data_IF_402922656072
#
_entry.id   IF_402922656072
#
_cell.length_a   1.000
_cell.length_b   1.000
_cell.length_c   1.000
_cell.angle_alpha   90.00
_cell.angle_beta   90.00
_cell.angle_gamma   90.00
#
_symmetry.space_group_name_H-M   'P 1'
#
loop_
_entity.id
_entity.type
_entity.pdbx_description
1 polymer ?
#
# COMPACT_ATOMS: atom_id res chain seq x y z
N UNK A 1 23.10 7.31 4.89
CA UNK A 1 21.91 7.73 3.93
C UNK A 1 21.30 6.58 3.34
N UNK A 2 19.98 6.62 3.44
CA UNK A 2 19.38 6.00 2.20
C UNK A 2 18.59 6.75 1.07
N UNK A 3 19.56 6.75 0.17
CA UNK A 3 18.97 7.00 -0.95
C UNK A 3 18.09 6.79 -1.63
N UNK A 4 16.69 7.27 -1.81
CA UNK A 4 15.33 7.16 -2.16
C UNK A 4 15.36 7.85 -3.54
N UNK A 5 14.87 7.20 -4.09
CA UNK A 5 13.80 7.43 -5.38
C UNK A 5 12.40 7.25 -5.36
N UNK A 6 11.92 8.65 -5.85
CA UNK A 6 10.75 8.17 -5.91
C UNK A 6 9.85 8.19 -7.85
N UNK A 7 9.16 6.90 -7.73
CA UNK A 7 8.08 6.43 -8.30
C UNK A 7 6.95 6.77 -8.27
N UNK A 8 7.33 7.95 -9.78
CA UNK A 8 5.69 8.81 -10.08
C UNK A 8 5.23 9.15 -11.28
N UNK A 9 3.93 9.02 -11.56
CA UNK A 9 3.51 9.14 -13.03
C UNK A 9 3.66 10.66 -13.31
N UNK A 10 3.50 11.26 -12.91
CA UNK A 10 4.14 12.61 -13.25
C UNK A 10 5.24 13.82 -12.87
N UNK A 11 6.41 14.28 -13.55
CA UNK A 11 7.52 14.66 -13.12
C UNK A 11 6.79 16.04 -12.39
N UNK A 12 5.69 17.14 -12.96
CA UNK A 12 4.91 18.32 -12.83
C UNK A 12 4.46 18.19 -11.59
N UNK A 13 4.12 17.17 -10.70
CA UNK A 13 2.69 16.34 -10.10
C UNK A 13 4.15 16.32 -8.71
N UNK A 14 5.63 15.71 -9.15
CA UNK A 14 6.18 15.39 -8.40
C UNK A 14 7.18 16.67 -7.78
N UNK A 15 7.77 17.22 -8.56
CA UNK A 15 7.49 18.69 -8.54
C UNK A 15 7.29 19.51 -7.89
N UNK A 16 6.16 19.78 -6.95
CA UNK A 16 5.13 20.50 -6.37
C UNK A 16 4.82 19.56 -5.09
N UNK A 17 5.17 18.54 -4.72
CA UNK A 17 5.19 17.58 -3.53
C UNK A 17 6.27 16.95 -3.17
N UNK A 18 6.98 16.83 -3.24
CA UNK A 18 8.29 16.13 -3.35
C UNK A 18 9.72 17.40 -3.10
N UNK A 19 9.89 17.11 -1.69
CA UNK A 19 11.17 17.71 -0.94
C UNK A 19 12.23 17.97 -2.25
N UNK A 20 12.90 19.19 -2.19
CA UNK A 20 13.96 19.39 -3.64
C UNK A 20 15.45 18.21 -2.99
N UNK A 21 15.54 18.09 -3.83
CA UNK A 21 16.29 16.61 -4.40
C UNK A 21 16.26 15.70 -4.16
N UNK A 22 15.03 15.22 -4.02
CA UNK A 22 14.45 13.43 -4.28
C UNK A 22 14.32 13.13 -5.51
N UNK A 23 15.22 12.21 -5.46
CA UNK A 23 15.09 11.80 -7.30
C UNK A 23 13.71 11.18 -7.73
N UNK A 24 13.54 11.13 -8.93
CA UNK A 24 12.42 11.00 -9.28
C UNK A 24 12.57 9.97 -10.75
N UNK A 25 11.88 8.96 -10.23
CA UNK A 25 11.61 7.53 -11.91
C UNK A 25 10.34 8.14 -12.42
N UNK A 26 10.04 9.05 -13.14
CA UNK A 26 8.39 9.13 -13.89
C UNK A 26 8.33 7.82 -14.57
N UNK A 27 7.23 7.31 -14.39
CA UNK A 27 7.01 6.24 -14.98
C UNK A 27 4.85 5.57 -14.81
N UNK A 28 4.15 5.68 -15.61
CA UNK A 28 2.62 5.02 -15.32
C UNK A 28 2.69 3.82 -15.53
N UNK A 29 2.11 3.53 -14.41
CA UNK A 29 2.09 1.89 -14.62
C UNK A 29 0.97 1.18 -15.07
N UNK A 30 0.04 1.81 -15.43
CA UNK A 30 -0.89 1.87 -16.20
C UNK A 30 -0.61 1.75 -17.89
N UNK A 31 0.58 1.83 -17.77
CA UNK A 31 0.59 1.41 -19.46
C UNK A 31 1.50 0.08 -19.03
N UNK A 32 1.23 -0.50 -20.94
CA UNK A 32 1.54 -1.72 -21.05
C UNK A 32 3.41 -2.33 -20.78
N UNK A 33 3.58 -0.95 -21.61
CA UNK A 33 5.15 -1.05 -21.44
C UNK A 33 6.38 -0.62 -20.40
N UNK A 34 5.09 -0.43 -19.24
CA UNK A 34 6.17 0.08 -18.57
C UNK A 34 6.97 -1.10 -17.46
N UNK A 35 6.62 -2.58 -17.47
CA UNK A 35 7.10 -3.34 -16.78
C UNK A 35 8.93 -3.53 -17.55
N UNK A 36 9.16 -3.43 -18.69
CA UNK A 36 10.44 -3.81 -19.18
C UNK A 36 11.35 -2.26 -19.18
N UNK A 37 10.38 -1.28 -19.60
CA UNK A 37 11.38 -0.25 -19.21
C UNK A 37 11.50 -0.08 -16.93
N UNK A 38 10.45 -0.28 -16.10
CA UNK A 38 10.69 -0.68 -15.03
C UNK A 38 11.97 -1.46 -14.48
N UNK A 39 11.71 -2.90 -15.17
CA UNK A 39 12.85 -3.43 -14.64
C UNK A 39 13.86 -3.24 -15.28
N UNK A 40 14.43 -2.35 -15.91
CA UNK A 40 15.58 -1.71 -16.58
C UNK A 40 16.01 -1.02 -15.27
N UNK A 41 15.15 -0.16 -15.31
CA UNK A 41 15.39 0.85 -14.00
C UNK A 41 15.80 0.86 -12.80
N UNK A 42 15.03 -0.46 -12.36
CA UNK A 42 15.31 -0.56 -11.22
C UNK A 42 16.70 -1.51 -10.95
N UNK A 43 17.11 -1.82 -12.04
CA UNK A 43 18.48 -2.48 -12.33
C UNK A 43 19.67 -1.59 -12.27
N UNK A 44 19.23 -0.28 -13.29
CA UNK A 44 19.96 0.41 -13.57
C UNK A 44 20.55 1.33 -12.00
N UNK A 45 19.25 1.57 -11.81
CA UNK A 45 19.44 2.42 -10.13
C UNK A 45 19.95 1.32 -9.24
N UNK A 46 20.30 0.13 -9.23
CA UNK A 46 20.52 -0.91 -8.47
C UNK A 46 19.55 -0.51 -6.97
N UNK A 47 18.34 -0.60 -7.38
CA UNK A 47 17.44 -0.70 -6.16
C UNK A 47 17.32 -1.83 -5.28
N UNK A 48 17.55 -1.54 -4.36
CA UNK A 48 17.39 -3.03 -3.90
C UNK A 48 16.02 -3.34 -2.67
N UNK A 49 15.27 -2.11 -2.33
CA UNK A 49 14.01 -2.45 -1.68
C UNK A 49 12.93 -1.35 -2.77
N UNK A 50 11.89 -2.04 -2.58
CA UNK A 50 10.65 -0.97 -3.05
C UNK A 50 9.68 -1.30 -2.36
N UNK A 51 9.03 -0.38 -2.13
CA UNK A 51 7.73 0.59 -1.09
C UNK A 51 6.71 0.76 -2.22
N UNK A 52 5.62 -0.17 -2.21
CA UNK A 52 4.52 0.33 -3.31
C UNK A 52 3.35 0.89 -2.45
N UNK A 53 3.02 2.42 -3.26
CA UNK A 53 2.07 3.35 -2.32
C UNK A 53 0.84 3.53 -3.56
N UNK A 54 1.05 2.96 -4.84
CA UNK A 54 -0.21 3.39 -5.57
C UNK A 54 -1.18 2.67 -5.34
N UNK A 55 -2.33 3.81 -5.76
CA UNK A 55 -3.79 3.15 -5.23
C UNK A 55 -4.61 4.90 -6.43
N UNK A 56 -5.53 4.21 -6.92
CA UNK A 56 -6.82 5.07 -7.43
C UNK A 56 -6.88 5.75 -6.55
N UNK A 57 -7.33 6.97 -6.78
CA UNK A 57 -8.47 8.12 -6.37
C UNK A 57 -9.84 8.12 -6.78
N UNK A 58 -10.57 8.10 -6.03
CA UNK A 58 -12.03 7.87 -6.55
C UNK A 58 -12.48 9.21 -7.71
N UNK A 59 -13.11 9.43 -8.55
CA UNK A 59 -13.79 9.91 -9.05
C UNK A 59 -15.42 10.71 -8.78
N UNK A 60 -15.65 9.52 -8.13
CA UNK A 60 -17.17 9.47 -7.78
C UNK A 60 -18.13 9.08 -8.93
N UNK A 61 -17.71 8.27 -9.97
CA UNK A 61 -18.36 7.92 -11.48
C UNK A 61 -17.67 6.57 -11.33
N UNK A 62 -18.75 5.85 -11.07
CA UNK A 62 -18.73 4.36 -10.75
C UNK A 62 -18.47 4.04 -11.81
N UNK A 63 -18.23 3.54 -13.24
CA UNK A 63 -17.70 2.77 -13.91
C UNK A 63 -16.40 3.59 -14.13
N UNK A 64 -15.97 4.93 -13.80
CA UNK A 64 -14.92 4.98 -14.14
C UNK A 64 -13.83 4.50 -13.01
N UNK A 65 -14.67 4.52 -11.25
CA UNK A 65 -13.77 4.13 -10.69
C UNK A 65 -13.66 2.49 -10.35
N UNK A 66 -14.55 1.82 -11.21
CA UNK A 66 -14.51 0.40 -11.21
C UNK A 66 -12.94 0.06 -12.22
N UNK A 67 -13.05 1.07 -13.40
CA UNK A 67 -12.22 0.69 -14.31
C UNK A 67 -10.81 1.32 -13.52
N UNK A 68 -10.60 2.51 -12.99
CA UNK A 68 -9.70 2.81 -12.34
C UNK A 68 -9.08 2.12 -10.69
N UNK A 69 -9.77 1.19 -10.47
CA UNK A 69 -9.46 0.42 -9.54
C UNK A 69 -8.79 -0.58 -9.81
N UNK A 70 -9.19 -1.30 -11.11
CA UNK A 70 -8.17 -2.23 -11.42
C UNK A 70 -7.53 -2.06 -12.51
N UNK A 71 -7.53 -1.23 -12.90
CA UNK A 71 -6.18 -0.55 -13.71
C UNK A 71 -5.03 -0.38 -12.78
N UNK A 72 -5.14 0.20 -11.76
CA UNK A 72 -4.07 1.55 -10.91
C UNK A 72 -3.85 0.12 -9.59
N UNK A 73 -5.18 -0.02 -9.02
CA UNK A 73 -4.65 -1.04 -7.46
C UNK A 73 -4.55 -2.76 -7.98
N UNK A 74 -5.11 -3.38 -8.60
CA UNK A 74 -4.75 -4.39 -9.38
C UNK A 74 -3.76 -4.22 -10.27
N UNK A 75 -3.77 -4.31 -11.52
CA UNK A 75 -2.89 -4.25 -12.93
C UNK A 75 -1.38 -3.54 -12.86
N UNK A 76 -1.31 -2.43 -12.38
CA UNK A 76 -0.58 -1.66 -12.27
C UNK A 76 0.45 -2.02 -11.29
N UNK A 77 -0.46 -2.22 -9.84
CA UNK A 77 0.69 -3.43 -8.70
C UNK A 77 1.18 -4.62 -8.88
N UNK A 78 0.46 -5.75 -9.95
CA UNK A 78 1.16 -6.52 -10.68
C UNK A 78 2.56 -6.27 -11.74
N UNK A 79 2.22 -5.42 -12.35
CA UNK A 79 3.12 -4.37 -13.38
C UNK A 79 4.58 -4.57 -12.40
N UNK A 80 4.45 -3.34 -11.53
CA UNK A 80 5.34 -3.26 -10.80
C UNK A 80 6.31 -4.84 -9.76
N UNK A 81 5.31 -5.36 -9.37
CA UNK A 81 5.75 -6.80 -8.83
C UNK A 81 6.00 -7.53 -9.69
N UNK A 82 6.06 -7.57 -10.47
CA UNK A 82 6.81 -8.16 -11.68
C UNK A 82 8.34 -7.54 -12.42
N UNK A 83 8.06 -6.35 -12.52
CA UNK A 83 9.22 -5.61 -12.62
C UNK A 83 10.36 -6.11 -12.02
N UNK A 84 10.19 -5.86 -10.22
CA UNK A 84 10.64 -5.99 -9.67
C UNK A 84 11.21 -7.78 -9.32
N UNK A 85 10.44 -8.58 -9.28
CA UNK A 85 10.80 -9.87 -9.93
C UNK A 85 11.48 -10.07 -10.74
N UNK A 86 11.19 -9.59 -12.11
CA UNK A 86 12.58 -10.09 -12.87
C UNK A 86 14.05 -8.83 -12.98
N UNK A 87 13.72 -7.94 -12.32
CA UNK A 87 15.12 -7.40 -11.82
C UNK A 87 15.80 -7.74 -10.78
N UNK A 88 15.36 -8.94 -9.68
CA UNK A 88 16.01 -9.75 -8.90
C UNK A 88 16.14 -8.97 -7.86
N UNK A 89 15.38 -8.53 -7.21
CA UNK A 89 15.16 -6.94 -6.69
C UNK A 89 15.61 -7.91 -4.85
N UNK A 90 17.25 -7.37 -4.56
CA UNK A 90 17.82 -8.45 -3.31
C UNK A 90 17.05 -8.23 -1.86
N UNK A 91 16.64 -6.86 -1.90
CA UNK A 91 15.84 -6.40 -0.33
C UNK A 91 14.28 -6.70 -0.74
N UNK A 92 13.51 -5.71 0.09
CA UNK A 92 11.91 -6.06 0.33
C UNK A 92 11.08 -5.55 -0.38
N UNK A 93 9.67 -5.99 -0.80
CA UNK A 93 8.79 -5.57 -1.86
C UNK A 93 7.89 -5.45 -0.44
N UNK A 94 7.05 -4.25 0.12
CA UNK A 94 6.40 -3.57 0.92
C UNK A 94 5.35 -3.11 0.13
N UNK A 95 4.34 -3.64 0.43
CA UNK A 95 2.50 -3.77 -0.33
C UNK A 95 1.93 -2.84 0.44
N UNK A 96 1.55 -1.40 0.27
CA UNK A 96 0.57 -0.98 1.21
C UNK A 96 -0.65 -1.22 0.64
N UNK A 97 -1.61 -2.16 0.83
CA UNK A 97 -2.66 -2.68 0.68
C UNK A 97 -4.03 -1.76 1.60
N UNK A 98 -5.11 -2.43 1.99
CA UNK A 98 -5.99 -2.07 2.77
C UNK A 98 -6.36 -3.02 3.57
N UNK A 99 -7.09 -2.55 5.24
CA UNK A 99 -7.87 -3.46 5.96
C UNK A 99 -8.90 -3.40 5.23
N UNK A 100 -9.64 -4.83 5.63
CA UNK A 100 -10.86 -4.88 5.00
C UNK A 100 -11.26 -5.85 3.74
N UNK A 101 -9.57 -6.16 3.29
CA UNK A 101 -9.77 -6.60 2.18
C UNK A 101 -10.38 -8.64 2.26
N UNK A 102 -10.23 -8.89 3.44
CA UNK A 102 -10.62 -10.29 3.70
C UNK A 102 -12.20 -10.30 4.00
N UNK A 103 -13.12 -9.15 4.27
CA UNK A 103 -14.55 -8.71 4.33
C UNK A 103 -15.04 -9.49 3.51
N UNK A 104 -16.20 -10.16 4.01
CA UNK A 104 -17.18 -11.33 3.33
C UNK A 104 -18.57 -10.86 3.44
N UNK A 105 -18.97 -9.96 4.16
CA UNK A 105 -20.25 -9.24 4.50
C UNK A 105 -20.90 -9.04 3.34
N UNK A 106 -22.42 -9.08 3.41
CA UNK A 106 -22.66 -8.37 2.71
C UNK A 106 -22.58 -6.55 2.59
N UNK A 107 -22.71 -5.88 4.05
CA UNK A 107 -22.60 -4.63 3.97
C UNK A 107 -20.60 -3.73 3.49
N UNK A 108 -20.17 -4.95 3.62
CA UNK A 108 -18.66 -4.75 3.33
C UNK A 108 -18.43 -4.93 1.61
N UNK A 109 -19.58 -5.85 1.30
CA UNK A 109 -19.34 -6.24 -0.27
C UNK A 109 -20.04 -4.74 -0.97
N UNK A 110 -20.97 -4.17 -0.49
CA UNK A 110 -21.51 -2.99 -0.70
C UNK A 110 -20.36 -1.72 -0.86
N UNK A 111 -20.26 -1.71 0.38
CA UNK A 111 -19.51 -0.62 0.50
C UNK A 111 -18.13 -0.45 -0.19
N UNK A 112 -17.02 -1.45 -0.49
CA UNK A 112 -16.56 -2.08 -1.52
C UNK A 112 -16.97 -1.37 -2.86
N UNK A 113 -18.41 -1.86 -3.34
CA UNK A 113 -18.88 -1.80 -4.61
C UNK A 113 -18.79 -0.13 -4.87
N UNK A 114 -19.36 0.41 -3.60
CA UNK A 114 -19.72 2.50 -3.74
C UNK A 114 -18.24 2.62 -3.47
N UNK A 115 -17.19 2.04 -3.72
CA UNK A 115 -15.77 2.57 -3.64
C UNK A 115 -14.88 2.05 -5.20
N UNK A 116 -15.48 1.50 -5.97
CA UNK A 116 -14.86 0.93 -7.05
C UNK A 116 -14.36 -0.45 -7.27
N UNK A 117 -14.68 -1.24 -5.93
CA UNK A 117 -14.57 -2.27 -5.90
C UNK A 117 -13.13 -2.48 -5.59
N UNK A 118 -12.60 -1.55 -5.26
CA UNK A 118 -10.73 -1.19 -4.89
C UNK A 118 -10.67 -2.29 -3.75
N UNK A 119 -11.02 -2.45 -2.96
CA UNK A 119 -10.62 -3.92 -1.95
C UNK A 119 -10.71 -5.56 -2.40
N UNK A 120 -11.28 -5.18 -3.74
CA UNK A 120 -11.54 -6.96 -4.13
C UNK A 120 -10.11 -6.08 -5.47
N UNK A 121 -9.74 -5.70 -5.47
CA UNK A 121 -8.51 -5.03 -6.97
C UNK A 121 -6.97 -5.40 -5.79
N UNK A 122 -7.32 -4.40 -4.71
CA UNK A 122 -6.25 -4.70 -3.89
C UNK A 122 -5.65 -6.19 -3.03
N UNK A 123 -7.18 -6.77 -2.67
CA UNK A 123 -6.66 -8.47 -2.42
C UNK A 123 -6.44 -9.07 -3.57
N UNK A 124 -6.54 -9.08 -5.08
CA UNK A 124 -5.71 -9.75 -6.66
C UNK A 124 -4.37 -9.30 -6.02
N UNK A 125 -4.20 -8.21 -6.13
CA UNK A 125 -2.78 -7.71 -6.37
C UNK A 125 -1.98 -8.19 -4.96
N UNK A 126 -2.45 -8.47 -3.66
CA UNK A 126 -1.85 -9.37 -2.72
C UNK A 126 -1.76 -10.48 -3.28
N UNK A 127 -3.04 -11.28 -3.94
CA UNK A 127 -2.45 -12.84 -4.04
C UNK A 127 -1.36 -12.86 -5.30
N UNK A 128 -1.46 -11.91 -6.09
CA UNK A 128 -0.25 -11.92 -6.79
C UNK A 128 1.32 -11.85 -6.16
N UNK A 129 1.54 -10.96 -5.14
CA UNK A 129 2.59 -10.80 -4.74
C UNK A 129 2.60 -12.03 -4.07
N UNK A 130 1.93 -13.19 -3.03
CA UNK A 130 1.96 -13.96 -2.29
C UNK A 130 2.45 -14.79 -3.66
N UNK A 131 2.10 -15.22 -4.46
CA UNK A 131 1.74 -16.05 -5.43
C UNK A 131 3.50 -15.73 -6.24
N UNK A 132 4.32 -14.64 -5.94
CA UNK A 132 5.63 -14.62 -6.81
C UNK A 132 6.86 -14.91 -6.15
N UNK A 133 7.13 -15.82 -6.43
CA UNK A 133 8.78 -16.15 -6.47
C UNK A 133 10.17 -15.40 -6.28
N UNK A 134 10.73 -15.18 -5.44
CA UNK A 134 12.04 -14.43 -5.64
C UNK A 134 11.98 -13.54 -5.36
N UNK A 135 10.97 -13.04 -4.51
CA UNK A 135 10.56 -11.48 -3.99
C UNK A 135 10.91 -11.69 -2.54
N UNK A 136 11.40 -11.43 -1.39
CA UNK A 136 11.06 -11.28 0.44
C UNK A 136 9.99 -9.82 0.13
N UNK A 137 8.69 -10.29 0.74
CA UNK A 137 7.72 -9.36 0.96
C UNK A 137 7.70 -8.55 2.38
N UNK A 138 6.31 -7.67 2.39
CA UNK A 138 5.83 -7.50 3.60
C UNK A 138 4.84 -6.71 2.83
N UNK A 139 3.65 -6.84 3.59
CA UNK A 139 2.59 -6.28 3.38
C UNK A 139 1.61 -5.43 4.51
N UNK A 140 1.55 -4.49 4.18
CA UNK A 140 0.90 -2.74 5.16
C UNK A 140 -0.58 -2.88 4.67
N UNK A 141 -1.38 -3.02 5.66
CA UNK A 141 -2.88 -3.21 5.66
C UNK A 141 -3.03 -1.99 6.73
N UNK A 142 -3.47 -0.75 6.42
CA UNK A 142 -3.88 0.48 6.86
C UNK A 142 -5.15 0.32 7.17
N UNK A 143 -5.99 0.55 7.97
CA UNK A 143 -7.33 1.63 8.28
C UNK A 143 -7.12 2.44 7.60
N UNK A 144 -8.53 3.34 7.75
CA UNK A 144 -8.70 4.49 7.14
C UNK A 144 -7.37 5.67 7.57
N UNK A 145 -7.34 6.47 6.32
CA UNK A 145 -6.38 7.23 6.44
C UNK A 145 -7.10 8.87 6.96
N UNK A 146 -6.74 9.09 8.43
CA UNK A 146 -7.06 10.43 8.77
C UNK A 146 -5.61 11.66 8.76
N UNK A 147 -6.16 12.31 8.63
CA UNK A 147 -5.46 13.98 8.20
C UNK A 147 -4.96 14.20 9.96
N UNK A 148 -6.18 14.20 10.80
CA UNK A 148 -6.02 15.49 12.30
C UNK A 148 -5.60 14.65 13.21
N UNK A 149 -6.35 13.24 13.31
CA UNK A 149 -6.25 12.35 14.86
C UNK A 149 -5.75 10.78 14.43
N UNK A 150 -4.47 10.49 14.82
CA UNK A 150 -4.45 9.02 15.07
C UNK A 150 -5.35 8.44 15.79
N UNK A 151 -5.99 7.70 15.19
CA UNK A 151 -7.50 7.07 16.35
C UNK A 151 -7.21 5.43 15.49
N UNK A 152 -5.69 5.10 16.03
CA UNK A 152 -5.66 3.59 15.77
C UNK A 152 -4.55 2.90 14.78
N UNK A 153 -3.45 2.68 15.18
CA UNK A 153 -2.79 2.28 13.72
C UNK A 153 -2.60 1.10 12.95
N UNK A 154 -1.31 0.66 12.53
CA UNK A 154 -1.41 0.36 11.54
C UNK A 154 -0.98 -1.29 11.36
N UNK A 155 -1.22 -2.07 10.75
CA UNK A 155 -1.49 -3.69 10.31
C UNK A 155 0.20 -4.06 9.47
N UNK A 156 0.94 -4.60 10.35
CA UNK A 156 2.11 -5.26 9.39
C UNK A 156 2.01 -6.81 9.49
N UNK A 157 2.27 -8.01 8.36
CA UNK A 157 2.03 -8.99 8.75
C UNK A 157 1.55 -9.91 8.16
N UNK A 158 1.61 -11.58 8.02
CA UNK A 158 1.16 -12.29 6.88
C UNK A 158 -0.68 -12.55 6.63
N UNK A 159 -0.78 -12.40 8.16
CA UNK A 159 -2.30 -12.61 8.35
C UNK A 159 -2.68 -11.57 9.19
N UNK A 160 -3.26 -10.18 8.93
CA UNK A 160 -4.77 -9.72 10.03
C UNK A 160 -3.53 -8.83 11.30
N UNK A 161 -2.61 -9.13 11.39
CA UNK A 161 -1.65 -8.67 12.25
C UNK A 161 -1.30 -7.77 12.90
N UNK A 162 -2.22 -7.08 13.95
CA UNK A 162 -1.82 -5.70 14.73
C UNK A 162 -0.31 -5.65 15.11
N UNK A 163 0.65 -4.74 14.48
CA UNK A 163 1.97 -4.39 14.69
C UNK A 163 2.23 -3.21 15.74
N UNK A 164 1.15 -2.32 15.49
CA UNK A 164 0.99 -0.84 16.06
C UNK A 164 1.06 -1.47 17.83
N UNK A 165 1.87 -0.45 18.75
CA UNK A 165 1.72 -0.34 19.90
C UNK A 165 1.07 0.34 20.22
N UNK A 166 -0.35 -0.80 20.95
CA UNK A 166 -1.75 -0.05 21.46
C UNK A 166 -1.20 0.89 22.64
N UNK A 167 -0.11 0.77 23.60
CA UNK A 167 0.24 1.46 24.72
C UNK A 167 0.77 3.20 23.98
N UNK A 168 1.54 2.84 22.98
CA UNK A 168 1.89 4.24 22.04
C UNK A 168 1.11 5.35 21.42
N UNK A 169 0.46 4.48 20.44
CA UNK A 169 -0.71 4.77 19.97
C UNK A 169 -2.00 5.08 20.48
N UNK A 170 -2.45 4.81 22.03
CA UNK A 170 -3.24 5.26 22.84
C UNK A 170 -3.52 6.85 23.43
N UNK A 171 -2.64 7.62 23.01
CA UNK A 171 -2.78 9.04 23.82
C UNK A 171 -4.30 9.92 23.15
N UNK A 172 -5.24 9.34 23.45
CA UNK A 172 -6.71 10.04 23.33
C UNK A 172 -7.57 8.75 23.99
N UNK A 173 -8.79 9.38 25.00
CA UNK A 173 -9.56 8.85 26.04
C UNK A 173 -9.90 7.38 25.85
N UNK A 174 -9.56 6.63 24.89
CA UNK A 174 -10.14 5.18 24.54
C UNK A 174 -9.01 4.54 24.38
N UNK A 175 -9.46 3.05 25.15
CA UNK A 175 -8.96 1.79 25.19
C UNK A 175 -7.97 1.11 24.04
N UNK A 176 -7.60 -0.16 23.75
CA UNK A 176 -7.41 -0.72 22.69
C UNK A 176 -8.23 -0.63 21.91
N UNK A 177 -8.51 -1.03 20.81
CA UNK A 177 -9.18 -0.24 19.52
C UNK A 177 -8.85 -2.16 19.14
N UNK A 178 -9.51 -3.18 19.32
CA UNK A 178 -9.49 -4.62 18.67
C UNK A 178 -10.41 -4.38 17.46
N UNK A 179 -8.98 -4.20 16.27
CA UNK A 179 -9.50 -3.67 14.52
C UNK A 179 -10.45 -4.92 13.90
N UNK A 180 -11.43 -5.62 14.51
CA UNK A 180 -12.02 -6.72 13.91
C UNK A 180 -12.79 -6.19 12.88
N UNK A 181 -13.00 -5.05 12.73
CA UNK A 181 -13.96 -5.09 11.54
C UNK A 181 -13.51 -2.91 11.23
N UNK A 182 -13.19 -2.35 10.10
CA UNK A 182 -12.70 -1.46 9.27
C UNK A 182 -13.59 -0.52 9.02
N UNK A 183 -15.58 -0.71 9.43
CA UNK A 183 -16.50 -0.10 9.05
C UNK A 183 -17.70 -0.33 9.77
N UNK A 184 -17.39 -0.71 11.00
CA UNK A 184 -18.72 -0.70 12.07
C UNK A 184 -18.74 0.07 13.03
N UNK A 185 -19.39 1.31 12.75
CA UNK A 185 -19.90 2.09 13.50
C UNK A 185 -20.87 0.72 14.93
N UNK A 186 -20.20 0.71 16.12
CA UNK A 186 -21.33 0.47 17.00
C UNK A 186 -20.17 0.53 18.68
N UNK A 187 -19.14 1.04 17.98
CA UNK A 187 -18.18 1.93 19.31
C UNK A 187 -17.66 3.28 19.47
N UNK A 188 -17.32 3.93 18.20
CA UNK A 188 -17.14 4.64 17.38
C UNK A 188 -15.56 4.94 17.01
N UNK A 189 -15.24 3.72 17.21
CA UNK A 189 -13.88 3.25 16.83
C UNK A 189 -13.67 2.93 15.30
N UNK A 190 -13.12 3.52 14.34
CA UNK A 190 -12.86 3.56 13.35
C UNK A 190 -11.04 3.50 13.02
N UNK A 191 -10.53 2.05 13.22
CA UNK A 191 -9.26 2.06 12.95
C UNK A 191 -8.30 2.77 12.23
N UNK A 192 -8.10 4.21 12.35
CA UNK A 192 -7.56 4.93 11.36
C UNK A 192 -5.94 5.42 11.81
N UNK A 193 -5.22 4.95 10.54
CA UNK A 193 -3.65 5.75 10.73
C UNK A 193 -3.44 6.88 9.99
N UNK A 194 -2.23 7.63 10.14
CA UNK A 194 -1.67 8.23 9.63
C UNK A 194 -0.91 8.08 8.23
N UNK A 195 -0.94 8.96 7.38
CA UNK A 195 0.20 8.93 6.72
C UNK A 195 1.58 8.95 6.95
N UNK A 196 1.99 9.36 7.95
CA UNK A 196 3.22 9.28 8.58
C UNK A 196 3.56 7.79 9.42
N UNK A 197 2.27 7.58 10.15
CA UNK A 197 2.60 5.88 11.09
C UNK A 197 2.38 4.95 9.26
N UNK A 198 1.72 5.26 8.69
CA UNK A 198 1.92 4.07 7.46
C UNK A 198 3.17 3.89 6.70
N UNK A 199 3.66 5.09 6.47
CA UNK A 199 5.22 5.40 5.89
C UNK A 199 6.15 5.29 6.96
N UNK A 200 6.22 5.16 8.25
CA UNK A 200 7.25 4.78 9.27
C UNK A 200 6.84 3.21 9.66
N UNK A 201 6.09 2.54 9.18
CA UNK A 201 5.80 0.96 9.27
C UNK A 201 6.56 0.69 8.15
N UNK A 202 6.23 1.30 6.75
CA UNK A 202 6.99 0.59 5.69
C UNK A 202 7.85 0.82 5.43
N UNK A 203 8.69 1.56 6.38
CA UNK A 203 10.26 1.95 6.47
C UNK A 203 10.62 0.90 7.31
N UNK A 204 10.26 0.78 8.58
CA UNK A 204 10.59 -0.41 9.51
C UNK A 204 10.61 -1.59 8.79
N UNK A 205 9.44 -2.38 7.86
CA UNK A 205 9.48 -3.67 7.35
C UNK A 205 10.73 -3.58 6.40
N UNK A 206 10.95 -2.56 5.14
CA UNK A 206 12.21 -2.44 4.95
C UNK A 206 13.54 -2.84 5.42
N UNK A 207 13.74 -2.12 6.88
CA UNK A 207 14.73 -2.23 7.99
C UNK A 207 15.19 -3.45 8.56
N UNK A 208 13.96 -4.10 8.38
CA UNK A 208 13.89 -5.44 9.48
C UNK A 208 13.65 -6.66 8.68
N UNK A 209 15.15 -6.50 8.20
CA UNK A 209 15.61 -7.65 7.20
C UNK A 209 15.51 -9.00 8.53
N UNK A 210 14.61 -9.93 8.40
CA UNK A 210 14.36 -11.06 9.58
C UNK A 210 13.30 -11.54 9.96
N UNK A 211 12.14 -11.90 9.13
CA UNK A 211 11.06 -11.74 9.41
C UNK A 211 11.27 -13.52 8.05
N UNK A 212 12.52 -13.92 8.83
CA UNK A 212 12.51 -14.97 7.62
C UNK A 212 11.31 -16.53 7.82
N UNK A 213 10.73 -16.78 7.16
CA UNK A 213 10.36 -17.84 6.55
C UNK A 213 9.34 -18.64 7.75
#
# INVERSE_FOLDING_TARGET
>A
DVDVVAGVRSAAAARRRLPPGVDTLVCDLTDDDAVAALTHALAVRRVTDVICTIGFFPTFVPEEDRRLAEAVDYEATVRLIRAAAAAGLPGRFVLVSSLGIDLTTPSARLLDASLGGVLRQKAKAEAALRGTAGLDWAIVRPGLLDVTRPAGGVLLGPAGRWTGDAARDAVGPGGPVACATPFVASSGAVCAATRRQVAEVCVAAVREGGFSR
#
